data_IF_943273245552
#
_entry.id   IF_943273245552
#
_cell.length_a   1.000
_cell.length_b   1.000
_cell.length_c   1.000
_cell.angle_alpha   90.00
_cell.angle_beta   90.00
_cell.angle_gamma   90.00
#
_symmetry.space_group_name_H-M   'P 1'
#
loop_
_entity.id
_entity.type
_entity.pdbx_description
1 polymer ?
#
# COMPACT_ATOMS: atom_id res chain seq x y z
N UNK A 1 -15.29 -21.20 14.51
CA UNK A 1 -14.53 -19.77 13.78
C UNK A 1 -13.22 -19.89 13.20
N UNK A 2 -13.07 -19.62 11.69
CA UNK A 2 -11.52 -19.86 11.32
C UNK A 2 -10.54 -18.32 10.94
N UNK A 3 -9.35 -18.87 10.62
CA UNK A 3 -8.60 -17.51 10.10
C UNK A 3 -9.56 -17.14 8.79
N UNK A 4 -9.80 -15.75 8.61
CA UNK A 4 -9.65 -15.13 7.62
C UNK A 4 -8.77 -15.41 6.14
N UNK A 5 -8.17 -16.25 5.44
CA UNK A 5 -7.44 -16.36 4.45
C UNK A 5 -6.59 -14.95 4.11
N UNK A 6 -7.33 -13.96 4.04
CA UNK A 6 -6.80 -12.69 3.60
C UNK A 6 -6.11 -12.18 4.60
N UNK A 7 -6.30 -12.29 5.73
CA UNK A 7 -5.10 -11.71 6.82
C UNK A 7 -3.69 -12.51 6.98
N UNK A 8 -2.52 -12.32 7.08
CA UNK A 8 -1.42 -12.80 7.23
C UNK A 8 -0.98 -12.17 8.57
N UNK A 9 0.00 -12.23 9.14
CA UNK A 9 1.66 -12.01 10.05
C UNK A 9 2.70 -11.11 9.10
N UNK A 10 2.64 -10.18 9.44
CA UNK A 10 3.79 -9.57 8.88
C UNK A 10 5.15 -8.72 9.97
N UNK A 11 6.01 -9.02 10.21
CA UNK A 11 7.05 -8.59 10.88
C UNK A 11 7.23 -6.91 10.28
N UNK A 12 7.45 -5.76 11.26
CA UNK A 12 7.56 -4.57 10.59
C UNK A 12 8.60 -4.26 12.04
N UNK A 13 9.84 -3.74 11.95
CA UNK A 13 10.47 -3.80 12.84
C UNK A 13 10.70 -5.10 14.00
N UNK A 14 10.57 -4.59 15.09
CA UNK A 14 10.43 -5.14 16.53
C UNK A 14 9.16 -5.77 16.60
N UNK A 15 7.90 -5.38 16.16
CA UNK A 15 6.44 -5.83 16.28
C UNK A 15 5.97 -6.57 14.94
N UNK A 16 5.07 -7.34 15.33
CA UNK A 16 4.67 -8.09 14.45
C UNK A 16 2.76 -7.91 14.19
N UNK A 17 2.38 -7.38 13.40
CA UNK A 17 1.11 -6.99 12.89
C UNK A 17 0.26 -8.04 11.62
N UNK A 18 -0.96 -8.01 11.92
CA UNK A 18 -1.85 -8.78 11.53
C UNK A 18 -2.70 -7.56 10.35
N UNK A 19 -2.04 -8.19 9.43
CA UNK A 19 -2.58 -7.43 8.25
C UNK A 19 -3.46 -7.85 6.96
N UNK A 20 -4.23 -7.04 6.44
CA UNK A 20 -5.42 -7.88 5.34
C UNK A 20 -4.46 -7.89 4.15
N UNK A 21 -4.80 -8.94 2.95
CA UNK A 21 -4.69 -8.45 1.84
C UNK A 21 -5.88 -7.68 1.02
N UNK A 22 -5.76 -6.87 -0.15
CA UNK A 22 -6.50 -6.14 -0.97
C UNK A 22 -6.36 -4.06 -0.48
N UNK A 23 -7.48 -3.33 -0.52
CA UNK A 23 -7.80 -2.48 0.16
C UNK A 23 -8.25 -1.99 1.29
N UNK A 24 -8.40 -3.08 1.90
CA UNK A 24 -8.96 -3.47 2.86
C UNK A 24 -7.58 -2.46 4.32
N UNK A 25 -6.45 -2.93 3.80
CA UNK A 25 -5.28 -2.45 4.38
C UNK A 25 -5.01 -0.81 4.36
N UNK A 26 -6.08 0.28 3.47
CA UNK A 26 -5.90 1.30 3.31
C UNK A 26 -6.44 1.83 5.07
N UNK A 27 -7.52 1.12 5.48
CA UNK A 27 -8.26 0.97 6.87
C UNK A 27 -7.32 0.84 7.99
N UNK A 28 -7.28 1.73 8.63
CA UNK A 28 -6.30 1.52 10.16
C UNK A 28 -6.89 0.78 10.99
N UNK A 29 -8.42 0.57 10.83
CA UNK A 29 -9.21 -0.49 11.49
C UNK A 29 -9.33 -1.93 11.74
N UNK A 30 -8.22 -2.38 10.23
CA UNK A 30 -8.21 -3.59 10.20
C UNK A 30 -6.69 -4.37 10.50
N UNK A 31 -6.19 -3.21 10.81
CA UNK A 31 -4.06 -2.95 10.92
C UNK A 31 -4.54 -3.76 12.65
N UNK A 32 -4.21 -5.09 13.20
CA UNK A 32 -3.36 -4.98 14.63
C UNK A 32 -2.18 -5.42 14.69
N UNK A 33 -1.76 -4.96 15.58
CA UNK A 33 -0.15 -5.04 16.29
C UNK A 33 -0.40 -6.16 17.24
N UNK A 34 0.09 -7.38 17.20
CA UNK A 34 -0.18 -8.63 17.94
C UNK A 34 1.00 -8.66 18.95
N UNK A 35 0.37 -8.91 20.27
CA UNK A 35 1.16 -9.60 21.17
C UNK A 35 1.38 -11.23 21.26
N UNK A 36 1.77 -11.75 21.91
CA UNK A 36 2.11 -13.22 22.20
C UNK A 36 1.33 -14.10 22.00
N UNK A 37 -0.25 -13.87 23.35
CA UNK A 37 -1.11 -14.14 23.42
C UNK A 37 -2.15 -14.15 21.85
N UNK A 38 -1.84 -13.00 20.85
CA UNK A 38 -2.57 -12.86 19.84
C UNK A 38 -2.20 -13.88 18.96
N UNK A 39 -0.64 -13.84 18.83
CA UNK A 39 -0.32 -14.68 17.95
C UNK A 39 -0.36 -16.26 18.05
N UNK A 40 -0.41 -16.64 19.64
CA UNK A 40 -0.98 -18.07 20.30
C UNK A 40 -2.21 -18.53 19.59
N UNK A 41 -3.35 -17.51 19.94
CA UNK A 41 -4.70 -17.73 19.14
C UNK A 41 -4.86 -17.73 18.11
N UNK A 42 -4.00 -16.68 17.09
CA UNK A 42 -4.28 -16.96 15.34
C UNK A 42 -3.35 -18.17 15.16
N UNK A 43 -2.57 -19.09 15.48
CA UNK A 43 -1.95 -19.89 15.43
C UNK A 43 -2.70 -20.85 15.28
N UNK A 44 -4.20 -21.03 16.86
CA UNK A 44 -5.22 -22.26 16.84
C UNK A 44 -6.24 -22.25 15.63
N UNK A 45 -6.34 -20.84 15.34
CA UNK A 45 -7.37 -20.87 13.96
C UNK A 45 -7.40 -20.91 13.28
N UNK A 46 -5.75 -21.46 12.41
CA UNK A 46 -5.82 -22.20 11.41
C UNK A 46 -7.07 -23.12 10.80
N UNK A 47 -7.58 -23.98 11.65
CA UNK A 47 -8.50 -24.94 12.06
C UNK A 47 -9.52 -24.48 12.74
N UNK A 48 -10.90 -24.74 12.39
CA UNK A 48 -11.87 -24.64 12.55
C UNK A 48 -12.11 -24.78 14.14
N UNK A 49 -12.46 -23.47 14.99
CA UNK A 49 -12.39 -24.20 16.80
C UNK A 49 -13.40 -22.95 17.22
N UNK A 50 -14.39 -23.55 18.42
CA UNK A 50 -15.10 -22.35 19.42
C UNK A 50 -14.46 -21.51 19.75
N UNK A 51 -14.53 -20.66 20.22
CA UNK A 51 -13.71 -19.54 21.26
C UNK A 51 -13.52 -20.28 22.34
N UNK A 52 -14.74 -20.96 22.65
CA UNK A 52 -14.70 -21.82 23.97
C UNK A 52 -13.91 -22.21 24.39
N UNK A 53 -13.27 -23.17 23.27
CA UNK A 53 -12.42 -24.14 23.36
C UNK A 53 -10.66 -23.28 23.72
N UNK A 54 -10.51 -22.10 23.10
CA UNK A 54 -9.73 -21.85 23.19
C UNK A 54 -9.66 -20.89 25.09
N UNK A 55 -10.22 -21.04 25.89
CA UNK A 55 -9.63 -21.14 26.66
C UNK A 55 -9.20 -21.42 27.48
N UNK A 56 -9.88 -22.77 27.75
CA UNK A 56 -9.21 -24.43 27.95
C UNK A 56 -7.35 -24.72 27.42
N UNK A 57 -7.71 -23.96 25.96
CA UNK A 57 -5.76 -24.15 25.80
C UNK A 57 -5.06 -23.43 26.13
N UNK A 58 -5.62 -22.37 26.63
CA UNK A 58 -4.31 -21.11 27.22
C UNK A 58 -4.27 -21.47 28.26
N UNK A 59 -5.69 -21.83 29.44
CA UNK A 59 -5.78 -22.13 30.93
C UNK A 59 -4.31 -23.20 30.65
N UNK A 60 -4.63 -24.47 30.44
CA UNK A 60 -3.61 -25.54 30.02
C UNK A 60 -2.22 -24.80 29.51
N UNK A 61 -1.91 -24.04 28.30
CA UNK A 61 -0.42 -23.56 28.30
C UNK A 61 0.06 -22.61 29.15
N UNK A 62 -1.04 -21.61 29.77
CA UNK A 62 -0.24 -20.95 31.10
C UNK A 62 -0.53 -21.70 32.26
N UNK A 63 -0.67 -22.53 32.56
CA UNK A 63 -0.85 -23.67 34.11
C UNK A 63 -1.60 -22.38 34.94
N UNK A 64 -2.84 -22.30 34.79
CA UNK A 64 -3.37 -21.46 35.22
C UNK A 64 -4.09 -22.36 36.77
N UNK A 65 -3.77 -21.96 37.79
CA UNK A 65 -3.52 -23.10 39.15
C UNK A 65 -5.22 -22.30 40.05
N UNK A 66 -5.79 -21.33 40.21
CA UNK A 66 -6.55 -20.83 40.68
C UNK A 66 -7.61 -19.77 39.81
N UNK A 67 -8.65 -19.78 40.18
CA UNK A 67 -9.46 -19.30 40.14
C UNK A 67 -9.46 -17.43 38.89
N UNK A 68 -8.28 -16.91 39.60
CA UNK A 68 -8.37 -15.74 39.73
C UNK A 68 -7.24 -15.53 37.98
N UNK A 69 -6.33 -16.86 38.05
CA UNK A 69 -5.59 -17.00 36.79
C UNK A 69 -6.80 -17.06 35.93
N UNK A 70 -7.78 -17.83 35.92
CA UNK A 70 -8.72 -18.27 34.92
C UNK A 70 -9.46 -16.98 34.32
N UNK A 71 -9.84 -16.34 35.67
CA UNK A 71 -10.48 -14.69 35.41
C UNK A 71 -9.71 -14.25 33.92
N UNK A 72 -8.75 -13.70 34.15
CA UNK A 72 -7.53 -13.06 33.59
C UNK A 72 -7.18 -13.36 32.27
N UNK A 73 -7.17 -14.78 32.08
CA UNK A 73 -6.87 -15.76 30.83
C UNK A 73 -8.30 -15.63 29.97
N UNK A 74 -9.55 -15.66 30.86
CA UNK A 74 -11.16 -15.78 30.08
C UNK A 74 -10.89 -13.86 29.50
N UNK A 75 -11.13 -13.01 30.12
CA UNK A 75 -10.75 -11.56 29.37
C UNK A 75 -9.94 -11.49 28.47
N UNK A 76 -8.57 -11.80 28.53
CA UNK A 76 -7.43 -11.52 28.03
C UNK A 76 -8.00 -12.48 26.54
N UNK A 77 -8.42 -13.21 26.52
CA UNK A 77 -8.81 -14.30 25.48
C UNK A 77 -9.90 -13.35 24.49
N UNK A 78 -11.50 -13.87 25.41
CA UNK A 78 -12.09 -12.78 24.81
C UNK A 78 -11.91 -11.37 24.05
N UNK A 79 -10.83 -10.45 24.81
CA UNK A 79 -10.59 -9.42 24.28
C UNK A 79 -10.09 -9.52 22.86
N UNK A 80 -8.99 -10.53 22.56
CA UNK A 80 -8.19 -10.47 21.39
C UNK A 80 -8.97 -10.96 20.39
N UNK A 81 -10.07 -12.53 20.76
CA UNK A 81 -11.37 -13.08 20.01
C UNK A 81 -12.15 -11.92 19.37
N UNK A 82 -12.34 -11.14 20.48
CA UNK A 82 -13.61 -10.02 19.42
C UNK A 82 -12.82 -8.57 18.84
N UNK A 83 -11.65 -8.76 19.07
CA UNK A 83 -10.72 -8.04 18.40
C UNK A 83 -10.35 -8.49 17.08
N UNK A 84 -10.06 -10.16 16.50
CA UNK A 84 -9.94 -10.45 15.67
C UNK A 84 -10.97 -10.48 14.73
N UNK A 85 -12.82 -10.69 15.18
CA UNK A 85 -13.66 -10.91 14.63
C UNK A 85 -14.38 -9.37 14.43
N UNK A 86 -13.81 -8.51 14.89
CA UNK A 86 -14.29 -7.08 14.79
C UNK A 86 -13.63 -6.28 13.62
N UNK A 87 -12.06 -6.95 13.37
CA UNK A 87 -11.55 -6.24 12.19
C UNK A 87 -11.72 -7.59 10.97
N UNK A 88 -12.40 -8.36 11.36
CA UNK A 88 -12.76 -9.52 10.05
C UNK A 88 -11.79 -10.57 9.95
N UNK A 89 -10.74 -11.01 10.81
CA UNK A 89 -9.40 -11.47 10.82
C UNK A 89 -10.49 -12.96 11.14
N UNK A 90 -11.29 -12.88 11.96
CA UNK A 90 -11.57 -14.45 12.27
C UNK A 90 -13.42 -14.35 11.52
N UNK A 91 -13.52 -15.68 10.85
CA UNK A 91 -14.87 -15.64 10.64
C UNK A 91 -15.68 -17.13 10.78
N UNK A 92 -16.66 -16.93 10.58
CA UNK A 92 -18.02 -18.58 10.98
C UNK A 92 -17.55 -19.40 9.93
N UNK A 93 -17.40 -18.96 9.05
CA UNK A 93 -17.14 -20.31 7.70
C UNK A 93 -16.37 -19.25 6.74
N UNK A 94 -15.56 -20.37 6.00
CA UNK A 94 -14.54 -19.49 4.73
C UNK A 94 -15.74 -19.10 3.97
N UNK A 95 -16.66 -19.93 3.61
CA UNK A 95 -17.68 -20.13 2.71
C UNK A 95 -18.59 -18.23 3.13
N UNK A 96 -18.38 -18.11 4.54
CA UNK A 96 -19.07 -16.64 4.31
C UNK A 96 -18.47 -15.87 3.45
N UNK A 97 -16.80 -16.04 3.51
CA UNK A 97 -16.14 -14.51 2.53
C UNK A 97 -16.56 -14.88 1.16
N UNK A 98 -17.49 -15.63 0.81
CA UNK A 98 -17.71 -16.11 -0.91
C UNK A 98 -19.46 -15.39 -0.76
N UNK A 99 -19.62 -14.28 -0.38
CA UNK A 99 -20.29 -13.24 -0.66
C UNK A 99 -19.79 -13.12 -1.68
N UNK A 100 -20.40 -13.15 -2.85
CA UNK A 100 -19.93 -13.00 -4.10
C UNK A 100 -20.29 -11.00 -3.93
N UNK A 101 -18.90 -10.29 -4.13
CA UNK A 101 -19.33 -9.23 -4.12
C UNK A 101 -20.40 -9.03 -5.47
N UNK A 102 -21.80 -8.85 -5.36
CA UNK A 102 -22.78 -8.36 -6.45
C UNK A 102 -22.47 -6.83 -7.19
N UNK A 103 -21.11 -7.26 -7.64
CA UNK A 103 -20.82 -5.72 -8.83
C UNK A 103 -21.49 -5.93 -9.63
N UNK A 104 -22.52 -4.88 -9.78
CA UNK A 104 -23.02 -4.77 -10.87
C UNK A 104 -22.55 -3.99 -11.43
N UNK A 105 -22.22 -4.54 -12.71
CA UNK A 105 -21.15 -3.68 -13.44
C UNK A 105 -21.02 -5.29 -14.95
N UNK A 106 -21.03 -4.50 -16.14
CA UNK A 106 -20.92 -5.66 -17.18
C UNK A 106 -19.34 -6.16 -17.15
N UNK A 107 -19.53 -7.40 -17.24
CA UNK A 107 -18.67 -8.35 -17.05
C UNK A 107 -17.53 -8.08 -18.59
N UNK A 108 -16.36 -7.43 -18.46
CA UNK A 108 -15.74 -7.22 -19.56
C UNK A 108 -14.77 -8.70 -20.00
N UNK A 109 -14.39 -9.59 -18.99
CA UNK A 109 -13.82 -10.42 -19.40
C UNK A 109 -13.94 -11.65 -18.23
N UNK A 110 -13.23 -12.48 -19.12
CA UNK A 110 -13.81 -14.22 -18.23
C UNK A 110 -12.71 -14.99 -18.57
N UNK A 111 -11.10 -15.07 -18.03
CA UNK A 111 -10.59 -16.23 -17.66
C UNK A 111 -10.54 -16.94 -16.65
N UNK A 112 -10.06 -18.43 -16.25
CA UNK A 112 -10.84 -18.92 -15.58
C UNK A 112 -10.15 -18.53 -13.99
N UNK A 113 -9.68 -17.56 -13.92
CA UNK A 113 -8.67 -16.84 -12.70
C UNK A 113 -8.83 -16.03 -13.20
N UNK A 114 -9.33 -14.52 -13.72
CA UNK A 114 -9.05 -13.61 -13.38
C UNK A 114 -10.76 -12.77 -14.46
N UNK A 115 -12.22 -12.30 -13.12
CA UNK A 115 -12.60 -11.72 -13.57
C UNK A 115 -12.60 -10.26 -13.67
N UNK A 116 -12.74 -9.22 -14.91
CA UNK A 116 -12.66 -7.60 -14.66
C UNK A 116 -14.14 -7.38 -14.91
N UNK A 117 -14.34 -6.84 -14.40
CA UNK A 117 -15.50 -5.77 -14.44
C UNK A 117 -15.61 -4.19 -14.24
N UNK A 118 -16.51 -3.93 -15.59
CA UNK A 118 -16.58 -2.08 -15.67
C UNK A 118 -17.77 -1.70 -14.19
N UNK A 119 -17.30 -0.81 -14.11
CA UNK A 119 -18.04 -0.83 -12.65
C UNK A 119 -19.03 0.82 -13.48
N UNK A 120 -20.23 1.22 -12.79
CA UNK A 120 -21.12 2.17 -13.46
C UNK A 120 -20.66 3.72 -13.24
N UNK A 121 -19.19 4.10 -12.82
CA UNK A 121 -18.59 4.62 -13.03
C UNK A 121 -18.02 4.80 -13.77
N UNK A 122 -17.49 3.74 -14.42
CA UNK A 122 -16.77 3.77 -15.58
C UNK A 122 -14.99 3.14 -15.06
N UNK A 123 -14.77 3.06 -13.67
CA UNK A 123 -13.90 2.07 -13.34
C UNK A 123 -13.80 0.72 -13.91
N UNK A 124 -12.99 0.05 -13.66
CA UNK A 124 -12.68 -1.43 -13.48
C UNK A 124 -12.21 -1.87 -12.29
N UNK A 125 -12.89 -2.94 -11.69
CA UNK A 125 -12.60 -3.96 -10.71
C UNK A 125 -12.07 -5.34 -10.98
N UNK A 126 -10.99 -5.77 -10.91
CA UNK A 126 -10.64 -6.74 -11.32
C UNK A 126 -10.13 -8.23 -9.73
N UNK A 127 -11.32 -9.49 -9.95
CA UNK A 127 -11.04 -10.35 -8.91
C UNK A 127 -10.23 -11.31 -9.64
N UNK A 128 -9.65 -11.66 -8.59
CA UNK A 128 -8.31 -12.96 -9.09
C UNK A 128 -8.76 -13.71 -7.92
N UNK A 129 -9.29 -14.85 -8.50
CA UNK A 129 -10.17 -15.74 -6.92
C UNK A 129 -8.99 -16.97 -6.44
N UNK A 130 -7.79 -17.41 -7.63
CA UNK A 130 -7.02 -18.65 -6.69
C UNK A 130 -5.75 -18.69 -7.54
N UNK A 131 -4.31 -17.56 -7.16
CA UNK A 131 -3.63 -17.51 -7.60
C UNK A 131 -2.70 -18.13 -6.24
N UNK A 132 -1.58 -19.36 -5.80
CA UNK A 132 -0.95 -19.59 -5.14
C UNK A 132 0.22 -18.78 -4.97
N UNK A 133 0.79 -18.13 -6.35
CA UNK A 133 1.84 -17.48 -7.07
C UNK A 133 1.93 -16.60 -8.17
N UNK A 134 2.76 -15.73 -8.31
CA UNK A 134 2.71 -14.66 -9.23
C UNK A 134 3.17 -15.06 -10.36
N UNK A 135 4.60 -16.54 -10.56
CA UNK A 135 4.61 -16.94 -11.48
C UNK A 135 3.27 -18.20 -12.28
N UNK A 136 2.34 -18.41 -11.80
CA UNK A 136 0.67 -19.28 -11.79
C UNK A 136 0.23 -18.00 -12.52
N UNK A 137 0.28 -16.66 -12.21
CA UNK A 137 -0.24 -15.90 -13.00
C UNK A 137 0.06 -15.21 -14.56
N UNK A 138 1.34 -15.79 -14.87
CA UNK A 138 2.04 -15.11 -15.65
C UNK A 138 1.80 -16.66 -16.78
N UNK A 139 1.62 -17.49 -16.58
CA UNK A 139 1.61 -18.80 -17.63
C UNK A 139 0.25 -18.74 -18.40
N UNK A 140 -0.76 -18.31 -17.90
CA UNK A 140 -2.22 -19.27 -17.68
C UNK A 140 -2.94 -18.13 -19.45
N UNK A 141 -1.89 -17.32 -19.62
CA UNK A 141 -2.84 -15.83 -20.32
C UNK A 141 -2.93 -15.74 -22.03
N UNK A 142 -2.18 -17.09 -23.17
CA UNK A 142 -2.14 -17.27 -24.01
C UNK A 142 -3.17 -17.37 -25.02
N UNK A 143 -4.96 -18.25 -24.64
CA UNK A 143 -5.64 -18.22 -25.76
C UNK A 143 -6.78 -17.69 -25.83
N UNK A 144 -7.11 -16.96 -24.66
CA UNK A 144 -8.65 -16.11 -24.65
C UNK A 144 -9.12 -14.83 -24.21
N UNK A 145 -8.36 -13.90 -25.24
CA UNK A 145 -8.37 -12.39 -25.36
C UNK A 145 -9.52 -12.74 -26.44
N UNK A 146 -10.75 -12.22 -26.68
CA UNK A 146 -11.84 -12.31 -27.75
C UNK A 146 -10.98 -10.88 -28.48
N UNK A 147 -11.44 -11.19 -29.58
CA UNK A 147 -10.88 -10.15 -30.57
C UNK A 147 -11.73 -8.92 -30.81
N UNK A 148 -12.38 -9.11 -29.72
CA UNK A 148 -13.37 -7.29 -29.48
C UNK A 148 -13.50 -6.67 -28.63
N UNK A 149 -12.23 -6.59 -27.61
CA UNK A 149 -11.75 -5.70 -26.69
C UNK A 149 -10.63 -4.95 -27.34
N UNK A 150 -10.81 -3.16 -27.12
CA UNK A 150 -9.82 -2.45 -27.33
C UNK A 150 -8.55 -2.77 -26.85
N UNK A 151 -7.19 -2.09 -27.56
CA UNK A 151 -6.12 -2.69 -27.14
C UNK A 151 -5.84 -1.93 -25.61
N UNK A 152 -7.00 -0.65 -25.00
CA UNK A 152 -6.62 -0.24 -23.74
C UNK A 152 -7.02 -1.55 -22.81
N UNK A 153 -8.19 -2.06 -23.06
CA UNK A 153 -9.16 -3.11 -22.51
C UNK A 153 -7.97 -4.16 -21.72
N UNK A 154 -7.31 -5.19 -23.31
CA UNK A 154 -6.32 -5.80 -23.20
C UNK A 154 -5.06 -5.35 -22.41
N UNK A 155 -4.89 -4.56 -22.14
CA UNK A 155 -3.52 -3.69 -20.85
C UNK A 155 -3.91 -4.76 -18.99
N UNK A 156 -5.16 -4.61 -18.85
CA UNK A 156 -5.64 -4.61 -17.56
C UNK A 156 -5.74 -5.69 -17.15
N UNK A 157 -5.35 -7.07 -17.84
CA UNK A 157 -6.36 -8.29 -17.83
C UNK A 157 -5.59 -9.26 -17.74
N UNK A 158 -3.78 -9.41 -18.49
CA UNK A 158 -3.06 -10.50 -18.24
C UNK A 158 -1.88 -10.04 -17.95
N UNK A 159 -0.59 -11.07 -17.43
CA UNK A 159 0.49 -11.10 -16.73
C UNK A 159 1.41 -10.58 -18.44
N UNK A 160 0.66 -11.46 -19.81
CA UNK A 160 1.24 -10.88 -20.85
C UNK A 160 1.24 -9.65 -21.44
N UNK A 161 0.49 -8.90 -20.52
CA UNK A 161 -0.25 -7.58 -20.60
C UNK A 161 1.29 -7.10 -19.95
N UNK A 162 1.00 -7.55 -18.60
CA UNK A 162 2.73 -7.05 -17.89
C UNK A 162 3.82 -7.44 -18.48
N UNK A 163 4.21 -8.52 -19.21
CA UNK A 163 5.08 -8.20 -20.24
C UNK A 163 5.59 -7.40 -21.59
N UNK A 164 3.96 -7.46 -22.16
CA UNK A 164 3.91 -6.59 -22.93
C UNK A 164 3.95 -5.08 -22.37
N UNK A 165 3.79 -4.74 -21.48
CA UNK A 165 3.76 -3.09 -20.97
C UNK A 165 5.80 -3.13 -20.50
N UNK A 166 5.81 -4.40 -19.94
CA UNK A 166 7.28 -4.45 -19.68
C UNK A 166 8.41 -3.98 -20.97
N UNK A 167 7.86 -4.83 -22.16
CA UNK A 167 8.10 -4.83 -23.49
C UNK A 167 7.95 -3.06 -24.21
N UNK A 168 6.83 -2.51 -23.93
CA UNK A 168 6.70 -1.41 -24.37
C UNK A 168 6.71 -0.42 -23.21
N UNK A 169 7.02 -0.56 -22.27
CA UNK A 169 7.77 0.41 -21.29
C UNK A 169 9.16 0.32 -21.64
N UNK A 170 9.95 0.09 -21.86
CA UNK A 170 11.18 -0.80 -22.32
C UNK A 170 11.54 -0.13 -23.53
N UNK A 171 9.99 0.30 -24.36
CA UNK A 171 10.66 1.00 -25.55
C UNK A 171 9.89 1.88 -25.62
N UNK A 172 8.55 2.76 -25.23
CA UNK A 172 8.20 4.00 -24.68
C UNK A 172 8.73 4.31 -23.42
N UNK A 173 8.78 5.50 -23.46
CA UNK A 173 9.94 6.28 -22.06
C UNK A 173 7.90 6.67 -21.51
N UNK A 174 8.39 7.43 -20.12
CA UNK A 174 7.10 7.91 -19.74
C UNK A 174 6.39 9.57 -20.75
N UNK A 175 6.81 9.49 -21.51
CA UNK A 175 6.80 11.05 -22.11
C UNK A 175 5.51 10.45 -22.89
N UNK A 176 5.82 8.95 -23.79
CA UNK A 176 4.97 8.56 -24.49
C UNK A 176 3.28 8.38 -24.01
N UNK A 177 3.64 7.36 -22.40
CA UNK A 177 2.17 7.11 -21.68
C UNK A 177 1.86 8.72 -21.11
N UNK A 178 2.20 9.94 -20.81
CA UNK A 178 1.91 10.74 -20.69
C UNK A 178 0.83 11.54 -21.95
N UNK A 179 1.47 11.27 -22.83
CA UNK A 179 0.58 11.76 -23.91
C UNK A 179 -0.74 10.71 -24.73
N UNK A 180 -1.16 9.85 -23.41
CA UNK A 180 -2.22 9.36 -23.60
C UNK A 180 -3.58 9.99 -23.23
N UNK A 181 -5.12 9.49 -23.67
CA UNK A 181 -6.06 10.11 -23.46
C UNK A 181 -6.00 9.68 -21.57
N UNK A 182 -6.79 10.54 -20.98
CA UNK A 182 -7.23 9.91 -19.47
C UNK A 182 -7.72 8.64 -19.42
N UNK A 183 -8.26 7.79 -20.25
CA UNK A 183 -9.01 6.60 -19.84
C UNK A 183 -7.83 5.33 -20.14
N UNK A 184 -7.07 5.87 -21.33
CA UNK A 184 -5.95 4.82 -21.91
C UNK A 184 -4.83 5.11 -20.63
N UNK A 185 -4.50 6.26 -19.79
CA UNK A 185 -3.56 6.38 -18.81
C UNK A 185 -4.05 5.73 -17.99
N UNK A 186 -5.65 5.61 -17.52
CA UNK A 186 -6.04 4.73 -16.05
C UNK A 186 -5.85 3.71 -16.48
N UNK A 187 -6.05 3.24 -17.27
CA UNK A 187 -6.12 1.82 -17.77
C UNK A 187 -4.55 1.52 -17.94
N UNK A 188 -3.38 1.81 -18.24
CA UNK A 188 -2.00 1.58 -17.82
C UNK A 188 -1.49 1.43 -16.06
N UNK A 189 -2.21 2.16 -15.70
CA UNK A 189 -1.68 2.40 -13.43
C UNK A 189 -1.54 1.10 -13.47
N UNK A 190 -2.88 0.35 -13.49
CA UNK A 190 -2.96 -0.74 -13.24
C UNK A 190 -1.30 -2.02 -13.22
N UNK A 191 -1.53 -2.01 -14.34
CA UNK A 191 0.42 -3.16 -14.89
C UNK A 191 1.08 -2.46 -14.51
N UNK A 192 1.29 -0.91 -14.88
CA UNK A 192 2.29 -0.17 -14.63
C UNK A 192 3.13 -0.26 -12.96
N UNK A 193 1.53 -0.50 -12.15
CA UNK A 193 2.04 -0.48 -10.71
C UNK A 193 2.25 -1.86 -10.26
N UNK A 194 1.89 -2.79 -10.70
CA UNK A 194 2.56 -4.05 -10.82
C UNK A 194 3.79 -4.44 -10.76
N UNK A 195 4.33 -4.19 -12.31
CA UNK A 195 5.59 -4.02 -12.91
C UNK A 195 6.50 -3.12 -11.80
N UNK A 196 6.03 -2.14 -11.66
CA UNK A 196 6.81 -0.99 -10.50
C UNK A 196 7.25 -1.95 -8.98
N UNK A 197 6.22 -2.67 -9.03
CA UNK A 197 6.30 -3.45 -7.49
C UNK A 197 7.15 -4.55 -7.54
N UNK A 198 6.97 -5.19 -8.96
CA UNK A 198 8.16 -6.17 -9.07
C UNK A 198 9.73 -6.04 -8.88
N UNK A 199 10.00 -4.63 -9.80
CA UNK A 199 11.57 -4.03 -9.39
C UNK A 199 11.97 -2.91 -8.25
N UNK A 200 10.81 -3.47 -7.35
CA UNK A 200 11.04 -2.85 -5.98
C UNK A 200 10.40 -1.08 -5.72
N UNK A 201 9.77 -0.81 -6.68
CA UNK A 201 9.19 0.24 -6.56
C UNK A 201 7.72 0.37 -6.04
N UNK A 202 6.84 1.36 -5.64
CA UNK A 202 5.88 1.67 -4.49
C UNK A 202 5.22 2.79 -4.81
N UNK A 203 3.48 3.00 -5.32
CA UNK A 203 3.20 4.23 -5.14
C UNK A 203 2.29 4.29 -4.31
N UNK A 204 2.21 6.14 -3.74
CA UNK A 204 1.85 6.46 -2.48
C UNK A 204 0.84 7.45 -3.06
N UNK A 205 -0.24 7.59 -2.37
CA UNK A 205 -1.16 8.31 -2.48
C UNK A 205 -0.86 9.60 -1.92
N UNK A 206 -0.19 10.36 -2.40
CA UNK A 206 0.36 11.98 -1.85
C UNK A 206 0.25 12.63 -2.78
N UNK A 207 0.21 14.05 -2.50
CA UNK A 207 0.42 15.05 -3.59
C UNK A 207 2.50 15.34 -2.53
N UNK A 208 3.09 16.33 -4.09
CA UNK A 208 4.45 16.01 -3.62
C UNK A 208 4.61 17.53 -3.77
N UNK A 209 5.78 17.90 -3.57
CA UNK A 209 6.85 19.24 -3.62
C UNK A 209 8.57 18.64 -3.76
N UNK A 210 8.62 19.15 -4.89
CA UNK A 210 10.39 19.80 -4.49
C UNK A 210 10.82 20.98 -3.54
N UNK A 211 11.49 20.83 -2.38
CA UNK A 211 12.25 21.73 -1.71
C UNK A 211 13.68 21.48 -1.24
N UNK A 212 14.28 22.11 -1.38
CA UNK A 212 15.90 22.39 -0.99
C UNK A 212 16.65 20.96 -1.71
N UNK A 213 16.27 20.63 -2.60
CA UNK A 213 16.89 19.24 -3.65
C UNK A 213 16.17 18.28 -3.67
N UNK A 214 15.27 18.10 -2.60
CA UNK A 214 14.47 16.76 -2.16
C UNK A 214 12.86 16.98 -2.61
N UNK A 215 12.67 15.70 -2.48
CA UNK A 215 11.55 15.65 -2.81
C UNK A 215 10.18 14.72 -1.64
N UNK A 216 9.34 15.80 -0.87
CA UNK A 216 8.59 15.63 0.33
C UNK A 216 6.95 15.10 0.09
N UNK A 217 6.40 14.42 0.69
CA UNK A 217 5.18 13.64 0.20
C UNK A 217 4.00 13.60 1.01
N UNK A 218 2.87 14.80 0.90
CA UNK A 218 2.29 14.86 2.10
C UNK A 218 1.15 13.33 1.58
N UNK A 219 0.71 12.42 2.28
CA UNK A 219 0.61 11.20 2.29
C UNK A 219 -0.94 11.63 3.32
N UNK A 220 -2.44 11.13 2.73
CA UNK A 220 -3.52 11.55 3.51
C UNK A 220 -4.59 10.92 2.85
N UNK A 221 -5.63 10.34 3.27
CA UNK A 221 -6.88 10.10 2.82
C UNK A 221 -7.32 11.23 1.57
N UNK A 222 -8.60 10.87 0.85
CA UNK A 222 -8.81 11.96 -0.39
C UNK A 222 -9.88 12.75 0.53
N UNK A 223 -9.62 14.25 0.35
CA UNK A 223 -10.45 15.03 0.88
C UNK A 223 -9.67 15.54 2.23
N UNK A 224 -8.20 15.10 2.85
CA UNK A 224 -7.74 15.49 4.14
C UNK A 224 -6.80 17.32 3.85
N UNK A 225 -6.55 17.32 2.61
CA UNK A 225 -6.16 18.63 2.12
C UNK A 225 -4.99 18.72 1.67
N UNK A 226 -4.59 17.31 0.88
CA UNK A 226 -2.94 17.17 0.51
C UNK A 226 -2.62 18.18 -0.68
N UNK A 227 -3.72 18.37 -1.43
CA UNK A 227 -3.05 19.97 -2.54
C UNK A 227 -3.86 20.71 -2.11
N UNK A 228 -3.95 21.23 -1.12
CA UNK A 228 -4.01 22.72 -0.60
C UNK A 228 -3.05 22.81 0.57
N UNK A 229 -2.22 21.70 1.43
CA UNK A 229 -1.16 22.29 1.84
C UNK A 229 0.09 22.17 1.05
N UNK A 230 0.16 21.29 -0.24
CA UNK A 230 1.14 21.46 -1.24
C UNK A 230 1.06 22.78 -2.42
N UNK A 231 -0.37 23.27 -2.45
CA UNK A 231 -0.53 24.74 -2.91
C UNK A 231 -0.05 25.50 -2.30
N UNK A 232 -0.08 25.43 -0.28
CA UNK A 232 0.59 26.60 0.45
C UNK A 232 2.55 26.77 -0.22
N UNK A 233 3.07 25.64 -0.21
CA UNK A 233 4.43 25.83 -0.44
C UNK A 233 4.77 26.53 -2.13
N UNK A 234 3.73 26.07 -2.71
CA UNK A 234 4.11 27.02 -4.33
C UNK A 234 3.94 28.47 -3.91
N UNK A 235 2.43 28.37 -3.21
CA UNK A 235 2.34 30.15 -2.74
C UNK A 235 3.00 31.16 -2.11
N UNK A 236 4.05 30.50 -1.06
CA UNK A 236 4.92 31.11 -0.76
C UNK A 236 6.00 30.77 -1.22
N UNK A 237 6.20 30.73 -2.42
CA UNK A 237 7.82 30.55 -3.21
C UNK A 237 8.69 29.61 -2.60
N UNK A 238 8.37 28.75 -2.27
CA UNK A 238 8.99 27.86 -1.12
C UNK A 238 9.88 26.58 -2.18
N UNK A 239 8.63 26.37 -2.54
CA UNK A 239 8.85 25.22 -3.96
C UNK A 239 7.85 24.62 -4.99
N UNK A 240 8.32 23.45 -5.44
CA UNK A 240 7.26 23.45 -6.90
C UNK A 240 6.64 22.26 -6.29
N UNK A 241 5.37 22.32 -6.67
CA UNK A 241 4.55 21.00 -6.81
C UNK A 241 5.30 19.90 -7.79
N UNK A 242 5.88 18.31 -7.62
CA UNK A 242 5.71 17.65 -8.16
C UNK A 242 5.17 16.49 -9.04
N UNK A 243 4.24 16.14 -8.31
CA UNK A 243 2.86 15.53 -8.32
C UNK A 243 1.65 15.57 -7.83
N UNK A 244 0.18 15.89 -8.43
CA UNK A 244 -0.59 16.22 -7.62
C UNK A 244 -1.42 14.72 -6.76
N UNK A 245 -0.70 13.44 -6.97
CA UNK A 245 -2.16 12.57 -6.62
C UNK A 245 -0.96 11.12 -6.50
N UNK A 246 -0.15 10.81 -7.44
CA UNK A 246 0.33 9.38 -7.13
C UNK A 246 2.15 9.56 -7.39
N UNK A 247 2.75 9.54 -6.55
CA UNK A 247 3.93 9.21 -6.35
C UNK A 247 4.26 7.76 -6.41
N UNK A 248 5.06 7.76 -7.49
CA UNK A 248 6.41 6.20 -7.77
C UNK A 248 7.64 6.22 -6.57
N UNK A 249 7.69 5.71 -5.36
CA UNK A 249 8.97 5.16 -4.33
C UNK A 249 9.78 4.46 -4.75
N UNK A 250 11.00 4.26 -4.58
CA UNK A 250 12.01 3.50 -4.47
C UNK A 250 13.49 3.83 -4.36
N UNK A 251 14.33 3.04 -3.98
CA UNK A 251 15.97 2.94 -4.27
C UNK A 251 16.26 3.09 -5.64
N UNK A 252 17.42 4.30 -5.67
CA UNK A 252 17.78 4.41 -6.94
C UNK A 252 18.84 3.27 -6.66
N UNK A 253 19.45 2.20 -7.77
CA UNK A 253 20.56 1.26 -8.34
C UNK A 253 21.59 2.03 -8.71
N UNK A 254 22.67 2.68 -8.45
CA UNK A 254 23.69 3.47 -9.15
C UNK A 254 23.95 2.62 -10.26
N UNK A 255 24.92 2.86 -11.92
CA UNK A 255 24.44 1.72 -12.90
C UNK A 255 23.97 1.37 -13.33
N UNK A 256 22.26 1.61 -13.52
CA UNK A 256 21.57 1.38 -14.34
C UNK A 256 20.86 2.16 -15.10
N UNK A 257 21.03 2.69 -15.82
CA UNK A 257 20.63 3.89 -16.57
C UNK A 257 18.92 4.07 -16.18
N UNK A 258 18.92 5.35 -16.85
CA UNK A 258 17.53 5.81 -16.84
C UNK A 258 16.33 4.88 -17.72
N UNK A 259 16.41 3.83 -17.29
CA UNK A 259 15.41 2.77 -18.00
C UNK A 259 15.27 1.42 -16.35
N UNK A 260 13.90 1.07 -16.66
CA UNK A 260 13.28 0.35 -15.89
C UNK A 260 14.21 -1.24 -15.64
N UNK A 261 14.81 -1.23 -14.28
CA UNK A 261 16.01 -2.38 -14.16
C UNK A 261 15.92 -2.08 -12.98
N UNK A 262 16.03 -3.30 -12.55
CA UNK A 262 16.25 -4.61 -11.37
C UNK A 262 16.28 -4.05 -9.68
N UNK A 263 15.60 -5.31 -9.19
CA UNK A 263 15.46 -5.29 -7.98
C UNK A 263 16.10 -4.48 -6.80
N UNK A 264 15.74 -3.61 -6.34
CA UNK A 264 16.07 -2.54 -4.98
C UNK A 264 17.53 -3.20 -4.27
N UNK A 265 17.77 -4.89 -3.78
CA UNK A 265 18.39 -5.33 -3.01
C UNK A 265 19.43 -6.50 -4.12
N UNK A 266 20.39 -6.87 -3.46
CA UNK A 266 21.27 -7.61 -3.93
C UNK A 266 21.07 -8.45 -3.63
N UNK A 267 21.94 -9.73 -3.92
CA UNK A 267 21.65 -11.12 -3.47
C UNK A 267 21.82 -11.39 -2.09
N UNK A 268 22.53 -10.53 -1.09
CA UNK A 268 23.01 -10.33 -0.02
C UNK A 268 21.74 -9.88 0.66
N UNK A 269 20.72 -9.14 0.17
CA UNK A 269 19.72 -8.79 1.08
C UNK A 269 19.89 -7.29 1.28
N UNK A 270 21.14 -6.42 0.89
CA UNK A 270 21.44 -5.50 1.49
C UNK A 270 20.73 -4.31 0.54
N UNK A 271 19.94 -2.89 1.02
CA UNK A 271 19.74 -2.20 0.17
C UNK A 271 20.63 -1.24 -0.72
N UNK A 272 20.55 -1.07 -1.38
CA UNK A 272 21.13 -0.39 -2.82
C UNK A 272 20.96 1.24 -2.87
N UNK A 273 21.28 2.47 -2.49
CA UNK A 273 21.31 3.47 -2.91
C UNK A 273 20.30 4.14 -1.92
N UNK A 274 20.20 5.23 -2.33
CA UNK A 274 19.22 6.34 -1.62
C UNK A 274 17.70 6.42 -1.82
N UNK A 275 16.72 6.49 -1.17
CA UNK A 275 15.54 6.37 -1.41
C UNK A 275 15.19 7.95 -2.88
N UNK A 276 14.39 7.89 -3.74
CA UNK A 276 14.17 8.15 -4.97
C UNK A 276 12.22 8.47 -5.37
N UNK A 277 12.21 9.72 -5.35
CA UNK A 277 10.87 9.84 -6.10
C UNK A 277 11.01 9.73 -7.76
N UNK A 278 10.08 8.35 -8.13
CA UNK A 278 10.26 8.34 -9.83
C UNK A 278 9.00 9.25 -10.40
N UNK A 279 9.68 10.19 -11.27
CA UNK A 279 8.13 11.11 -12.53
C UNK A 279 7.37 10.29 -13.15
N UNK A 280 6.09 10.48 -12.71
CA UNK A 280 5.04 9.74 -13.10
C UNK A 280 4.14 10.71 -13.71
N UNK A 281 3.35 10.11 -14.84
CA UNK A 281 2.30 10.80 -15.74
C UNK A 281 0.75 11.05 -14.33
N UNK A 282 0.69 10.26 -13.54
CA UNK A 282 -0.18 9.80 -12.64
C UNK A 282 -0.55 10.88 -11.46
N UNK A 283 -1.12 11.96 -12.09
CA UNK A 283 -1.34 12.82 -11.19
C UNK A 283 -2.66 13.26 -10.98
N UNK A 284 -3.77 12.36 -11.13
CA UNK A 284 -5.12 12.53 -10.64
C UNK A 284 -6.06 13.86 -11.49
N UNK A 285 -6.82 14.66 -10.72
CA UNK A 285 -7.38 15.59 -11.22
C UNK A 285 -6.91 17.07 -11.07
N UNK A 286 -5.36 16.97 -11.03
CA UNK A 286 -4.71 18.24 -10.64
C UNK A 286 -3.92 18.79 -11.81
N UNK A 287 -3.83 17.90 -12.87
CA UNK A 287 -3.18 17.96 -14.16
C UNK A 287 -1.69 18.21 -13.40
N UNK A 288 -1.06 18.21 -12.38
CA UNK A 288 0.35 18.74 -12.39
C UNK A 288 0.98 17.46 -12.21
N UNK A 289 1.81 17.18 -12.78
CA UNK A 289 3.09 16.00 -12.90
C UNK A 289 4.15 16.77 -13.58
N UNK A 290 5.94 15.51 -12.77
CA UNK A 290 6.65 16.41 -13.52
C UNK A 290 7.67 14.67 -13.81
N UNK A 291 8.04 14.60 -15.10
CA UNK A 291 8.44 13.03 -15.48
C UNK A 291 9.91 13.13 -14.75
N UNK A 292 10.27 14.12 -13.69
CA UNK A 292 11.88 13.63 -13.63
C UNK A 292 12.19 13.26 -12.23
N UNK A 293 13.04 12.67 -11.77
CA UNK A 293 13.15 11.71 -10.73
C UNK A 293 14.11 13.06 -9.74
N UNK A 294 13.99 12.73 -8.37
CA UNK A 294 14.55 13.12 -7.36
C UNK A 294 14.98 12.75 -6.25
N UNK A 295 15.71 12.66 -5.37
CA UNK A 295 15.81 12.28 -4.23
C UNK A 295 14.43 12.26 -3.19
N UNK A 296 14.16 11.64 -2.24
CA UNK A 296 13.01 11.54 -1.59
C UNK A 296 13.54 11.86 -0.16
N UNK A 297 13.37 12.77 0.33
CA UNK A 297 13.60 14.21 1.56
C UNK A 297 12.99 12.90 2.72
N UNK A 298 11.37 13.20 2.53
CA UNK A 298 10.24 12.18 3.58
C UNK A 298 8.99 12.26 3.57
N UNK A 299 8.15 11.46 4.20
CA UNK A 299 6.87 11.41 3.98
C UNK A 299 6.26 12.08 5.15
N UNK A 300 5.20 12.94 4.74
CA UNK A 300 4.36 13.58 6.27
C UNK A 300 3.18 13.21 6.15
N UNK A 301 2.10 12.43 6.70
CA UNK A 301 1.37 11.75 7.09
C UNK A 301 0.55 13.14 7.92
N UNK A 302 -0.27 13.72 7.27
CA UNK A 302 -1.14 14.63 7.09
C UNK A 302 -2.77 14.23 7.92
N UNK A 303 -3.26 15.15 8.94
CA UNK A 303 -4.20 15.04 10.24
C UNK A 303 -4.63 15.79 9.61
N UNK A 304 -6.35 16.55 9.62
CA UNK A 304 -6.80 17.85 9.63
C UNK A 304 -7.32 18.07 11.03
N UNK A 305 -6.80 19.47 11.84
CA UNK A 305 -6.62 19.51 13.30
C UNK A 305 -7.19 20.75 13.46
N UNK A 306 -7.27 21.46 14.87
CA UNK A 306 -8.17 22.58 15.12
C UNK A 306 -6.31 23.72 15.61
N UNK A 307 -5.23 23.20 15.32
CA UNK A 307 -4.24 23.14 15.53
C UNK A 307 -3.32 22.86 15.18
N UNK A 308 -1.89 23.43 14.59
CA UNK A 308 -1.15 22.58 13.84
C UNK A 308 -0.27 22.41 14.94
N UNK A 309 0.30 21.58 14.39
CA UNK A 309 1.26 20.52 15.58
C UNK A 309 2.02 19.51 14.98
N UNK A 310 3.70 19.16 15.05
CA UNK A 310 3.97 18.11 14.36
C UNK A 310 3.82 16.98 15.80
N UNK A 311 3.74 15.41 15.25
CA UNK A 311 4.08 14.56 16.29
C UNK A 311 4.77 13.50 15.63
N UNK A 312 5.74 13.01 16.27
CA UNK A 312 6.72 12.09 15.83
C UNK A 312 6.22 10.98 15.80
N UNK A 313 6.57 10.05 14.53
CA UNK A 313 6.18 8.77 14.46
C UNK A 313 7.03 7.59 14.90
N UNK A 314 6.62 6.35 15.88
CA UNK A 314 7.93 5.33 15.49
C UNK A 314 8.27 4.96 13.70
N UNK A 315 8.93 4.48 14.32
CA UNK A 315 9.23 3.14 12.51
C UNK A 315 8.04 2.20 12.53
N UNK A 316 7.72 1.97 13.36
CA UNK A 316 6.09 0.73 12.72
C UNK A 316 5.44 1.67 12.32
N UNK A 317 5.27 2.76 13.28
CA UNK A 317 3.84 3.15 12.69
C UNK A 317 3.63 4.18 11.59
N UNK A 318 4.95 5.13 11.34
CA UNK A 318 5.49 5.09 9.73
C UNK A 318 5.05 4.35 8.73
N UNK A 319 5.87 3.18 9.15
CA UNK A 319 6.13 2.20 7.66
C UNK A 319 4.02 1.86 7.80
N UNK A 320 3.44 1.65 8.46
CA UNK A 320 1.92 1.08 8.86
C UNK A 320 1.35 2.63 7.92
N UNK A 321 1.62 3.39 8.11
CA UNK A 321 0.91 5.10 8.07
C UNK A 321 1.28 5.01 6.54
N UNK A 322 2.69 5.04 6.10
CA UNK A 322 2.86 4.88 4.27
C UNK A 322 2.08 3.22 3.86
N UNK A 323 1.74 2.47 4.42
CA UNK A 323 1.37 1.37 4.11
C UNK A 323 0.13 1.64 3.87
N UNK A 324 -0.68 1.93 4.33
CA UNK A 324 -1.89 2.54 4.28
C UNK A 324 -2.24 3.61 3.35
N UNK A 325 -1.46 4.14 2.53
CA UNK A 325 -1.54 5.24 1.61
C UNK A 325 -0.79 4.79 0.02
N UNK A 326 -0.63 3.55 0.52
CA UNK A 326 -0.15 2.26 -0.50
C UNK A 326 -0.69 2.29 -1.56
N UNK A 327 -1.27 2.59 -3.09
CA UNK A 327 -1.75 2.40 -4.30
C UNK A 327 -1.23 1.36 -4.91
N UNK A 328 -0.46 0.52 -4.92
CA UNK A 328 0.27 -0.71 -5.74
C UNK A 328 -0.78 -2.01 -5.13
N UNK A 329 -0.10 -2.76 -5.93
CA UNK A 329 -1.53 -3.78 -6.04
C UNK A 329 -0.49 -4.79 -4.63
N UNK A 330 -1.95 -5.09 -3.74
CA UNK A 330 -2.15 -5.80 -2.53
C UNK A 330 -2.96 -7.10 -2.63
N UNK A 331 -3.67 -7.17 -3.73
CA UNK A 331 -4.63 -8.27 -3.49
C UNK A 331 -4.51 -10.05 -3.27
N UNK A 332 -2.80 -9.77 -2.74
CA UNK A 332 -2.57 -11.45 -2.14
C UNK A 332 -1.74 -11.13 -1.09
N UNK A 333 -1.23 -12.22 -0.97
CA UNK A 333 0.31 -12.15 0.85
C UNK A 333 1.23 -11.76 0.06
N UNK A 334 1.03 -12.20 -1.13
CA UNK A 334 3.12 -12.02 -1.59
C UNK A 334 2.99 -10.75 -1.94
N UNK A 335 2.27 -10.26 -2.34
CA UNK A 335 2.07 -8.62 -2.85
C UNK A 335 2.17 -7.61 -1.69
N UNK A 336 0.83 -8.21 -0.94
CA UNK A 336 1.32 -7.49 0.90
C UNK A 336 2.77 -7.47 1.15
N UNK A 337 3.44 -8.70 1.24
CA UNK A 337 5.09 -8.95 1.57
C UNK A 337 5.45 -7.88 1.13
N UNK A 338 5.53 -7.62 -0.51
CA UNK A 338 6.52 -6.72 -1.51
C UNK A 338 6.58 -5.76 -0.66
N UNK A 339 5.14 -4.77 -1.11
CA UNK A 339 5.12 -3.60 -0.19
C UNK A 339 5.50 -3.18 1.19
N UNK A 340 5.65 -3.93 2.01
CA UNK A 340 5.86 -4.34 3.80
C UNK A 340 7.27 -4.14 3.29
N UNK A 341 7.92 -5.31 2.42
CA UNK A 341 10.05 -5.14 2.43
C UNK A 341 10.12 -3.44 1.86
N UNK A 342 10.01 -3.17 1.06
CA UNK A 342 10.11 -2.07 0.11
C UNK A 342 9.75 -0.66 0.89
N UNK A 343 8.97 -0.98 1.35
CA UNK A 343 8.53 0.42 2.57
C UNK A 343 8.89 0.45 3.93
N UNK A 344 9.09 -0.60 4.38
CA UNK A 344 10.19 -0.95 5.21
C UNK A 344 11.84 -0.41 5.16
N UNK A 345 12.13 -0.66 4.07
CA UNK A 345 13.36 -0.37 3.65
C UNK A 345 13.99 0.85 3.78
N UNK A 346 12.72 1.32 2.95
CA UNK A 346 13.02 3.05 2.32
C UNK A 346 12.54 3.63 3.59
N UNK A 347 11.76 3.42 4.57
CA UNK A 347 11.36 4.01 5.80
C UNK A 347 12.39 4.13 6.64
N UNK A 348 13.64 3.33 6.59
CA UNK A 348 14.91 3.64 7.32
C UNK A 348 15.94 4.77 6.62
N UNK A 349 15.55 5.83 5.80
CA UNK A 349 16.78 6.57 5.29
C UNK A 349 16.05 7.76 5.13
N UNK A 350 14.56 8.11 5.64
CA UNK A 350 13.47 9.24 5.61
C UNK A 350 13.08 9.68 6.67
N UNK A 351 12.71 11.33 6.63
CA UNK A 351 12.01 11.64 7.70
C UNK A 351 10.45 11.22 7.19
N UNK A 352 9.68 10.89 8.67
CA UNK A 352 8.59 10.38 8.61
C UNK A 352 7.94 11.01 9.70
N UNK A 353 6.52 11.84 9.72
CA UNK A 353 5.68 12.28 10.71
C UNK A 353 4.40 12.86 10.71
N UNK A 354 3.95 12.89 11.27
CA UNK A 354 2.48 13.48 11.37
C UNK A 354 2.22 14.76 11.35
N UNK A 355 1.66 15.41 10.30
CA UNK A 355 1.28 17.12 10.66
C UNK A 355 -0.34 17.07 10.56
N UNK A 356 -0.60 17.77 11.88
CA UNK A 356 -2.07 18.02 12.15
C UNK A 356 -1.69 19.04 11.64
N UNK A 357 -2.74 19.77 10.78
CA UNK A 357 -2.83 21.01 9.90
C UNK A 357 -4.23 21.47 10.11
N UNK A 358 -4.04 22.75 10.14
CA UNK A 358 -5.53 24.00 9.78
C UNK A 358 -5.12 24.08 8.42
N UNK A 359 -6.35 25.51 7.87
CA UNK A 359 -5.89 25.56 5.98
C UNK A 359 -5.39 26.83 6.48
N UNK A 360 -4.51 26.97 7.27
CA UNK A 360 -4.01 28.19 7.69
C UNK A 360 -2.33 28.08 7.01
N UNK A 361 -1.72 29.16 6.61
CA UNK A 361 -0.20 29.22 6.35
C UNK A 361 0.74 29.00 7.26
N UNK A 362 0.26 28.71 8.78
CA UNK A 362 1.08 28.64 9.82
C UNK A 362 1.14 27.02 10.32
N UNK A 363 0.45 26.50 9.07
CA UNK A 363 0.56 24.58 8.65
C UNK A 363 1.78 24.46 7.79
N UNK A 364 2.26 25.47 7.27
CA UNK A 364 3.24 25.54 6.13
C UNK A 364 4.33 25.81 6.85
N UNK A 365 4.36 27.42 7.62
CA UNK A 365 5.74 28.13 8.23
C UNK A 365 6.29 26.74 9.14
N UNK A 366 5.34 25.93 10.30
CA UNK A 366 5.83 25.42 10.92
C UNK A 366 6.39 23.88 10.36
N UNK A 367 5.62 23.18 9.06
CA UNK A 367 6.04 22.33 8.28
C UNK A 367 7.71 22.69 7.80
N UNK A 368 8.06 24.07 7.43
CA UNK A 368 9.43 24.32 6.58
C UNK A 368 10.29 24.42 7.76
N UNK A 369 9.49 24.85 9.05
CA UNK A 369 10.81 25.19 10.30
C UNK A 369 11.56 23.40 10.78
N UNK A 370 10.61 22.53 10.17
CA UNK A 370 10.99 21.22 10.69
C UNK A 370 11.67 20.40 9.74
N UNK A 371 11.11 20.59 8.20
CA UNK A 371 11.91 20.17 7.51
C UNK A 371 13.39 20.79 7.14
N UNK A 372 13.65 22.23 7.03
CA UNK A 372 14.94 23.06 7.59
C UNK A 372 15.55 22.44 8.96
N UNK A 373 15.31 21.93 9.70
CA UNK A 373 15.84 21.86 11.39
C UNK A 373 16.52 20.34 10.71
N UNK A 374 15.70 19.31 10.50
CA UNK A 374 15.85 18.24 9.54
C UNK A 374 17.30 18.26 8.72
N UNK A 375 17.17 19.25 7.77
CA UNK A 375 18.25 19.20 6.96
C UNK A 375 19.47 19.56 7.31
N UNK A 376 19.41 20.15 8.35
CA UNK A 376 20.46 21.17 8.22
C UNK A 376 21.11 20.59 10.26
N UNK A 377 20.51 19.45 10.57
CA UNK A 377 20.91 18.37 11.50
C UNK A 377 21.24 17.13 11.02
N UNK A 378 21.20 17.06 9.52
CA UNK A 378 22.02 15.95 9.08
C UNK A 378 23.62 16.62 8.40
#
# INVERSE_FOLDING_TARGET
MIRNPRFDIYRIGEKDYLLPSGQDIQSRSKVMCLGGLAIILWDKFKTDHRIVDMFRIIEEKYGAKNQDDRNIISVDVSNVCAAFIRTGALVESIESLCVEADYRGDRLLKSEDIVVYKTEDGGYVCSFPKFDSVEDLILSSEEDVGDDLDESDRFIITNKACELIRYRLSRYNLEDIAGYDYESLIATRIPFSYYSLMIGRVFIHSSSILYRDRVWLFAAPAGTGKSTHARMWEKNGSAKIINGDLNLIGRNVEGFGKGFAVSSFDHSGESLGEPWVYGTPWCGTSGIYELKDYPLGGIIILRQGYKDYIEEMSYEDGVIGILSRSVSPMWDKKLVRKNVDIITDIAKDIMICKLYCTINDSAYTLMKSYIDEYLDGK
#
